data_IF_558909874434
#
_entry.id   IF_558909874434
#
_cell.length_a   1.000
_cell.length_b   1.000
_cell.length_c   1.000
_cell.angle_alpha   90.00
_cell.angle_beta   90.00
_cell.angle_gamma   90.00
#
_symmetry.space_group_name_H-M   'P 1'
#
loop_
_entity.id
_entity.type
_entity.pdbx_description
1 polymer ?
#
# COMPACT_ATOMS: atom_id res chain seq x y z
N UNK A 1 2.25 6.72 -2.08
CA UNK A 1 2.71 7.28 -3.39
C UNK A 1 2.71 6.16 -4.40
N UNK A 2 2.07 6.25 -5.61
CA UNK A 2 2.01 5.74 -6.83
C UNK A 2 3.56 5.72 -7.93
N UNK A 3 4.45 4.30 -7.76
CA UNK A 3 5.51 4.62 -8.30
C UNK A 3 5.49 3.48 -9.84
N UNK A 4 5.64 3.70 -10.79
CA UNK A 4 5.68 2.93 -11.83
C UNK A 4 7.30 2.22 -11.87
N UNK A 5 8.15 2.86 -10.94
CA UNK A 5 9.56 2.60 -11.26
C UNK A 5 9.51 1.08 -10.05
N UNK A 6 8.65 1.08 -9.16
CA UNK A 6 8.68 0.42 -7.97
C UNK A 6 8.03 -1.00 -8.06
N UNK A 7 8.92 -2.01 -8.43
CA UNK A 7 8.08 -3.67 -8.86
C UNK A 7 7.32 -3.89 -7.74
N UNK A 8 7.26 -3.80 -6.47
CA UNK A 8 6.93 -4.18 -5.49
C UNK A 8 5.71 -3.01 -4.48
N UNK A 9 5.13 -2.90 -3.85
CA UNK A 9 4.64 -2.18 -2.62
C UNK A 9 5.01 -2.09 -1.74
N UNK A 10 5.50 -0.81 -1.04
CA UNK A 10 6.09 -1.08 -0.07
C UNK A 10 5.86 0.06 1.38
N UNK A 11 6.02 -0.40 2.45
CA UNK A 11 5.41 0.56 3.64
C UNK A 11 6.36 1.19 4.66
N UNK A 12 6.91 2.00 5.10
CA UNK A 12 7.57 2.54 6.28
C UNK A 12 7.09 1.76 7.61
N UNK A 13 8.05 1.08 8.22
CA UNK A 13 7.89 0.26 9.42
C UNK A 13 7.08 1.26 10.59
N UNK A 14 7.36 2.44 10.41
CA UNK A 14 7.15 3.59 11.64
C UNK A 14 5.35 3.91 11.17
N UNK A 15 4.86 4.01 10.03
CA UNK A 15 4.01 3.82 9.33
C UNK A 15 2.99 2.76 9.83
N UNK A 16 3.37 1.74 9.77
CA UNK A 16 2.56 0.64 10.47
C UNK A 16 2.46 0.68 12.03
N UNK A 17 3.37 1.25 12.99
CA UNK A 17 3.21 1.26 14.07
C UNK A 17 2.56 2.28 14.25
N UNK A 18 2.03 3.52 13.92
CA UNK A 18 1.29 5.21 13.77
C UNK A 18 -0.27 4.34 13.50
N UNK A 19 -0.75 3.33 12.63
CA UNK A 19 -1.55 3.05 12.25
C UNK A 19 -2.44 1.37 13.08
N UNK A 20 -1.76 1.17 13.80
CA UNK A 20 -1.79 0.16 14.69
C UNK A 20 -1.95 -1.30 14.42
N UNK A 21 -1.39 -1.47 13.12
CA UNK A 21 -1.45 -2.66 12.24
C UNK A 21 -0.16 -3.46 13.35
N UNK A 22 -0.80 -4.31 14.41
CA UNK A 22 0.01 -5.61 15.14
C UNK A 22 0.32 -6.83 14.30
N UNK A 23 -0.29 -6.43 13.20
CA UNK A 23 -0.35 -8.22 12.47
C UNK A 23 1.01 -7.95 11.49
N UNK A 24 2.13 -8.69 12.63
CA UNK A 24 3.52 -8.49 11.90
C UNK A 24 3.97 -9.79 11.63
N UNK A 25 4.55 -10.10 9.64
CA UNK A 25 4.72 -11.27 9.32
C UNK A 25 5.76 -10.81 9.50
N UNK A 26 7.15 -11.52 10.23
CA UNK A 26 8.26 -11.28 10.16
C UNK A 26 9.02 -12.26 9.45
N UNK A 27 9.18 -11.96 8.35
CA UNK A 27 10.24 -12.64 7.37
C UNK A 27 11.94 -12.62 7.65
N UNK A 28 12.62 -13.53 6.67
CA UNK A 28 13.99 -13.52 6.72
C UNK A 28 14.09 -11.81 6.36
N UNK A 29 15.27 -11.17 6.96
CA UNK A 29 15.49 -9.32 6.57
C UNK A 29 16.31 -9.77 5.14
N UNK A 30 15.97 -9.59 3.93
CA UNK A 30 16.79 -9.44 2.99
C UNK A 30 17.23 -7.66 2.68
N UNK A 31 18.22 -7.46 1.64
CA UNK A 31 18.42 -6.76 0.88
C UNK A 31 17.84 -6.63 0.32
N UNK A 32 16.99 -4.98 0.18
CA UNK A 32 16.53 -4.56 -1.44
C UNK A 32 16.76 -3.76 -1.79
N UNK A 33 17.17 -3.86 -3.29
CA UNK A 33 17.92 -2.87 -4.03
C UNK A 33 17.06 -1.70 -4.94
N UNK A 34 16.75 -0.13 -4.64
CA UNK A 34 16.27 -0.18 -5.52
C UNK A 34 16.88 0.04 -6.72
N UNK A 35 15.68 0.91 -7.79
CA UNK A 35 16.13 1.06 -9.20
C UNK A 35 17.77 1.66 -9.39
N UNK A 36 17.84 2.91 -8.37
CA UNK A 36 18.96 3.73 -8.85
C UNK A 36 20.35 2.25 -8.18
N UNK A 37 20.03 1.09 -8.39
CA UNK A 37 21.19 0.40 -8.12
C UNK A 37 22.04 0.76 -6.82
N UNK A 38 21.82 1.70 -5.93
CA UNK A 38 22.68 1.87 -5.31
C UNK A 38 22.25 2.24 -3.74
N UNK A 39 21.01 2.33 -3.44
CA UNK A 39 20.18 2.47 -2.02
C UNK A 39 19.49 1.20 -1.96
N UNK A 40 20.39 0.49 -0.49
CA UNK A 40 19.54 -0.57 -0.26
C UNK A 40 19.17 -0.58 1.09
N UNK A 41 18.17 -1.65 1.29
CA UNK A 41 17.10 -1.44 2.65
C UNK A 41 17.17 -3.26 2.75
N UNK A 42 17.19 -2.44 4.48
CA UNK A 42 16.76 -3.92 5.13
C UNK A 42 15.04 -4.53 5.04
N UNK A 43 14.60 -5.61 4.53
CA UNK A 43 12.85 -5.66 4.39
C UNK A 43 13.02 -6.59 5.91
N UNK A 44 11.91 -6.43 6.64
CA UNK A 44 11.10 -6.99 7.48
C UNK A 44 10.43 -7.99 7.76
N UNK A 45 10.09 -7.91 6.30
CA UNK A 45 8.83 -8.60 6.15
C UNK A 45 8.20 -8.31 4.88
N UNK A 46 6.84 -8.96 4.57
CA UNK A 46 5.72 -8.37 3.52
C UNK A 46 4.48 -8.86 4.18
N UNK A 47 3.48 -7.60 4.68
CA UNK A 47 2.03 -7.70 5.02
C UNK A 47 0.95 -8.04 4.23
N UNK A 48 -0.02 -8.17 4.04
CA UNK A 48 -1.12 -7.98 3.59
C UNK A 48 -2.02 -7.44 4.36
N UNK A 49 -2.53 -6.09 3.40
CA UNK A 49 -3.16 -4.90 4.23
C UNK A 49 -4.34 -4.55 3.30
N UNK A 50 -5.71 -3.90 4.15
CA UNK A 50 -6.54 -3.53 3.13
C UNK A 50 -6.04 -1.70 3.13
N UNK A 51 -5.95 -1.21 1.72
CA UNK A 51 -6.00 0.53 1.97
C UNK A 51 -7.46 1.15 1.24
N UNK A 52 -7.71 1.87 1.52
CA UNK A 52 -8.20 2.89 0.84
C UNK A 52 -8.23 4.22 0.28
N UNK A 53 -8.76 4.40 -0.89
CA UNK A 53 -8.22 5.43 -1.75
C UNK A 53 -9.62 6.01 -2.26
N UNK A 54 -10.17 7.25 -1.65
CA UNK A 54 -10.97 8.02 -2.17
C UNK A 54 -12.43 6.66 -1.25
N UNK A 55 -13.22 6.36 -2.02
CA UNK A 55 -14.21 5.51 -1.53
C UNK A 55 -14.02 3.83 -2.25
N UNK A 56 -13.07 3.59 -2.39
CA UNK A 56 -12.98 2.16 -2.98
C UNK A 56 -11.65 1.64 -1.98
N UNK A 57 -12.08 -0.02 -1.54
CA UNK A 57 -11.36 -0.48 -0.57
C UNK A 57 -10.26 -1.71 -1.47
N UNK A 58 -9.32 -1.32 -1.83
CA UNK A 58 -7.91 -2.48 -2.65
C UNK A 58 -7.43 -3.20 -1.20
N UNK A 59 -6.99 -4.25 -1.63
CA UNK A 59 -5.78 -4.90 -0.81
C UNK A 59 -4.88 -4.74 -1.93
N UNK A 60 -3.13 -5.12 -1.04
CA UNK A 60 -2.14 -4.41 -1.14
C UNK A 60 -1.00 -6.24 -0.44
N UNK A 61 -0.31 -6.55 -1.00
CA UNK A 61 1.14 -7.22 -0.23
C UNK A 61 1.91 -6.07 -0.17
N UNK A 62 2.27 -5.78 0.75
CA UNK A 62 3.80 -4.40 0.98
C UNK A 62 4.58 -5.19 1.76
N UNK A 63 5.88 -4.94 1.34
CA UNK A 63 7.33 -5.01 2.13
C UNK A 63 7.40 -3.78 3.18
N UNK A 64 8.14 -4.70 3.92
CA UNK A 64 7.84 -3.59 5.53
C UNK A 64 9.72 -3.35 5.52
N UNK A 65 10.15 -1.96 5.40
CA UNK A 65 11.25 -1.61 5.09
C UNK A 65 11.34 -0.05 6.60
N UNK A 66 12.62 -0.14 6.64
CA UNK A 66 12.64 1.07 7.48
C UNK A 66 12.80 2.57 6.97
N UNK A 67 13.94 2.48 5.87
CA UNK A 67 14.40 3.60 5.62
C UNK A 67 13.79 3.71 4.49
N UNK A 68 12.44 4.47 4.32
CA UNK A 68 11.77 4.89 2.85
C UNK A 68 11.51 6.20 3.13
N UNK A 69 11.74 7.12 2.24
CA UNK A 69 11.52 8.80 1.62
C UNK A 69 9.59 8.51 1.83
N UNK A 70 8.56 8.06 1.70
CA UNK A 70 7.18 8.15 1.98
C UNK A 70 7.02 7.03 2.69
N UNK A 71 5.69 7.41 3.53
CA UNK A 71 5.32 6.23 4.08
C UNK A 71 4.64 5.14 3.84
N UNK A 72 4.34 5.10 2.13
CA UNK A 72 4.00 4.28 1.75
C UNK A 72 3.91 4.29 -0.43
N UNK A 73 4.62 3.66 -0.75
CA UNK A 73 4.68 3.10 -2.21
C UNK A 73 3.99 1.81 -2.55
N UNK A 74 2.86 2.23 -3.66
CA UNK A 74 1.78 1.46 -4.42
C UNK A 74 3.12 1.69 -5.67
N UNK A 75 3.49 -0.10 -5.80
CA UNK A 75 4.11 -0.51 -7.16
C UNK A 75 3.33 -0.99 -8.56
N UNK A 76 4.00 -1.47 -9.25
CA UNK A 76 3.51 -2.05 -10.46
C UNK A 76 2.59 -2.91 -10.46
N UNK A 77 2.93 -3.66 -8.60
CA UNK A 77 1.80 -4.95 -8.49
C UNK A 77 0.91 -4.63 -8.12
N UNK A 78 0.32 -3.62 -7.41
CA UNK A 78 -0.49 -2.88 -7.12
C UNK A 78 -1.17 -2.65 -8.47
N UNK A 79 -0.31 -1.80 -9.44
CA UNK A 79 -1.10 -1.19 -10.51
C UNK A 79 -1.66 -2.27 -11.65
N UNK A 80 -0.88 -3.13 -11.33
CA UNK A 80 -1.31 -4.24 -12.56
C UNK A 80 -2.49 -4.88 -12.05
N UNK A 81 -2.70 -5.28 -10.67
CA UNK A 81 -3.85 -6.35 -9.95
C UNK A 81 -4.69 -5.17 -10.11
N UNK A 82 -5.00 -3.62 -9.98
CA UNK A 82 -6.18 -3.22 -10.51
C UNK A 82 -6.18 -2.26 -11.32
N UNK A 83 -5.73 -2.97 -12.82
CA UNK A 83 -5.46 -2.20 -13.94
C UNK A 83 -5.68 -0.46 -13.99
N UNK A 84 -4.42 -0.18 -12.96
CA UNK A 84 -4.87 1.67 -12.69
C UNK A 84 -4.34 1.93 -14.30
N UNK A 85 -4.65 2.90 -14.43
CA UNK A 85 -4.41 3.68 -15.81
C UNK A 85 -3.69 5.48 -15.06
N UNK A 86 -2.35 5.56 -15.38
CA UNK A 86 -2.18 6.70 -14.91
C UNK A 86 -2.15 7.73 -16.25
N UNK A 87 -3.02 9.13 -15.60
CA UNK A 87 -3.24 10.11 -17.05
C UNK A 87 -2.83 11.19 -16.82
N UNK A 88 -1.13 11.73 -16.81
CA UNK A 88 -0.47 12.87 -16.26
C UNK A 88 -0.69 14.28 -17.17
N UNK A 89 -1.44 13.96 -18.24
CA UNK A 89 -2.13 14.96 -18.98
C UNK A 89 -3.47 16.14 -18.10
N UNK A 90 -4.27 14.69 -17.57
CA UNK A 90 -5.56 14.98 -16.93
C UNK A 90 -5.09 14.94 -15.59
N UNK A 91 -4.19 14.98 -14.96
CA UNK A 91 -3.37 14.58 -13.45
C UNK A 91 -4.56 13.81 -12.95
N UNK A 92 -4.70 12.61 -13.51
CA UNK A 92 -5.50 12.06 -13.23
C UNK A 92 -5.20 10.28 -12.97
N UNK A 93 -5.60 9.56 -11.85
CA UNK A 93 -5.51 8.13 -11.96
C UNK A 93 -7.16 7.48 -12.36
N UNK A 94 -7.32 6.75 -12.98
CA UNK A 94 -8.59 5.62 -12.87
C UNK A 94 -7.90 4.58 -12.28
N UNK A 95 -8.85 4.15 -11.49
CA UNK A 95 -8.35 2.62 -10.79
C UNK A 95 -9.63 1.69 -11.31
N UNK A 96 -9.55 0.58 -12.15
CA UNK A 96 -10.36 -0.32 -12.83
C UNK A 96 -10.45 -1.02 -10.96
N UNK A 97 -11.81 -1.03 -10.57
CA UNK A 97 -12.51 -2.06 -9.61
C UNK A 97 -13.64 -2.26 -9.85
N UNK A 98 -13.54 -3.71 -9.80
CA UNK A 98 -15.29 -4.67 -10.48
C UNK A 98 -15.32 -4.13 -11.85
N UNK A 99 -16.78 -3.66 -11.04
CA UNK A 99 -17.56 -3.03 -13.10
C UNK A 99 -17.48 -1.33 -12.77
N UNK A 100 -16.78 -0.99 -11.93
CA UNK A 100 -16.68 0.57 -11.86
C UNK A 100 -15.39 0.70 -12.37
N UNK A 101 -15.18 2.35 -12.57
CA UNK A 101 -13.74 3.13 -13.18
C UNK A 101 -13.82 4.19 -12.09
N UNK A 102 -12.81 4.44 -11.19
CA UNK A 102 -12.92 5.76 -10.02
C UNK A 102 -11.82 6.38 -10.82
N UNK A 103 -11.88 7.57 -10.41
CA UNK A 103 -10.81 8.87 -10.97
C UNK A 103 -10.61 9.28 -9.75
N UNK A 104 -9.16 9.59 -9.58
CA UNK A 104 -8.40 10.03 -8.53
C UNK A 104 -7.75 10.96 -8.96
N UNK A 105 -8.13 12.40 -9.01
CA UNK A 105 -7.46 13.50 -9.07
C UNK A 105 -5.99 13.82 -7.81
N UNK A 106 -5.16 13.97 -9.16
CA UNK A 106 -3.52 14.37 -8.12
C UNK A 106 -3.22 15.86 -8.50
N UNK A 107 -2.46 16.87 -7.60
CA UNK A 107 -1.91 18.29 -8.14
C UNK A 107 -0.55 17.43 -7.90
N UNK A 108 -0.11 18.41 -8.46
CA UNK A 108 1.43 18.50 -8.42
C UNK A 108 2.45 18.41 -6.84
N UNK A 109 1.83 19.44 -6.07
CA UNK A 109 1.61 19.38 -4.65
C UNK A 109 1.18 18.78 -3.68
N UNK A 110 -0.02 17.53 -4.29
CA UNK A 110 -0.55 17.14 -3.42
C UNK A 110 -0.76 15.56 -3.30
N UNK A 111 -0.31 15.01 -1.94
CA UNK A 111 -0.43 13.37 -2.29
C UNK A 111 -1.98 12.95 -2.33
N UNK A 112 -2.02 11.87 -2.96
CA UNK A 112 -2.70 11.01 -2.79
C UNK A 112 -3.08 10.66 -1.95
N UNK A 113 -4.09 10.93 -1.02
CA UNK A 113 -4.39 10.42 0.35
C UNK A 113 -4.84 8.89 0.60
N UNK A 114 -3.91 8.10 0.57
CA UNK A 114 -3.69 6.75 0.87
C UNK A 114 -4.25 6.43 2.38
N UNK A 115 -5.30 6.13 2.39
CA UNK A 115 -5.61 5.50 4.26
C UNK A 115 -5.45 4.41 4.28
N UNK A 116 -4.68 3.55 4.94
CA UNK A 116 -4.81 2.12 5.67
C UNK A 116 -6.03 2.13 6.61
N UNK A 117 -6.75 0.98 6.38
CA UNK A 117 -7.95 0.95 7.58
C UNK A 117 -7.43 -0.49 8.09
N UNK A 118 -7.85 -0.55 9.36
CA UNK A 118 -8.03 -1.65 9.79
C UNK A 118 -9.54 -1.71 9.81
N UNK A 119 -9.66 -3.41 9.19
CA UNK A 119 -10.84 -4.19 9.14
C UNK A 119 -10.74 -5.10 9.76
N UNK A 120 -11.09 -5.30 11.43
CA UNK A 120 -11.14 -6.64 11.79
C UNK A 120 -12.23 -7.36 11.15
N UNK A 121 -12.20 -8.32 10.41
CA UNK A 121 -12.58 -9.83 10.30
C UNK A 121 -13.19 -10.45 11.42
N UNK A 122 -14.44 -9.90 12.28
CA UNK A 122 -15.25 -10.97 12.64
C UNK A 122 -15.70 -11.95 11.85
N UNK A 123 -14.94 -13.41 11.53
CA UNK A 123 -15.41 -14.34 11.30
C UNK A 123 -16.83 -14.46 12.19
N UNK A 124 -17.84 -14.66 11.49
CA UNK A 124 -18.92 -15.30 12.35
C UNK A 124 -18.62 -16.72 12.72
N UNK A 125 -18.01 -16.79 13.86
CA UNK A 125 -18.22 -17.66 14.43
C UNK A 125 -18.01 -18.38 15.70
N UNK A 126 -16.96 -17.21 16.24
CA UNK A 126 -16.73 -16.94 17.62
C UNK A 126 -17.23 -16.39 18.80
N UNK A 127 -17.89 -16.73 19.28
CA UNK A 127 -18.96 -16.28 20.55
C UNK A 127 -17.52 -15.20 21.58
N UNK A 128 -17.65 -14.11 21.44
CA UNK A 128 -16.59 -13.31 22.45
C UNK A 128 -18.01 -12.53 23.63
N UNK A 129 -17.99 -12.94 24.67
CA UNK A 129 -18.60 -12.60 26.42
C UNK A 129 -17.70 -11.67 26.23
N UNK A 130 -18.01 -10.20 26.21
CA UNK A 130 -16.77 -9.06 27.02
C UNK A 130 -17.02 -9.53 28.62
N UNK A 131 -16.58 -9.32 29.16
CA UNK A 131 -16.45 -8.95 30.92
C UNK A 131 -15.49 -7.70 30.76
#
# INVERSE_FOLDING_TARGET
MIDTGATRSLIKRSTLLRVNYHHHTYGTMEEITLGDGKTTFWQHGSINMWIKINNIKTRVKAMVVDNLAADFILGMDWIKYYHVDILPRKKQLRIHYRRQQIIVKFDEDAPVDVKVTQEYKIFPGTNCIVK
#
